data_IF_337369994489
#
_entry.id   IF_337369994489
#
_cell.length_a   1.000
_cell.length_b   1.000
_cell.length_c   1.000
_cell.angle_alpha   90.00
_cell.angle_beta   90.00
_cell.angle_gamma   90.00
#
_symmetry.space_group_name_H-M   'P 1'
#
loop_
_entity.id
_entity.type
_entity.pdbx_description
1 polymer ?
#
# COMPACT_ATOMS: atom_id res chain seq x y z
N UNK A 1 21.72 -15.50 -13.46
CA UNK A 1 21.70 -14.96 -12.07
C UNK A 1 20.11 -14.77 -11.66
N UNK A 2 19.47 -15.19 -11.37
CA UNK A 2 18.13 -14.81 -11.31
C UNK A 2 18.01 -14.31 -9.41
N UNK A 3 17.78 -13.15 -9.45
CA UNK A 3 17.74 -12.27 -8.62
C UNK A 3 16.15 -13.18 -7.99
N UNK A 4 16.06 -14.21 -6.96
CA UNK A 4 14.53 -14.63 -6.34
C UNK A 4 14.48 -13.66 -5.53
N UNK A 5 13.84 -12.30 -5.22
CA UNK A 5 13.26 -11.29 -4.22
C UNK A 5 13.03 -12.72 -3.59
N UNK A 6 13.34 -13.01 -2.60
CA UNK A 6 12.84 -13.36 -1.37
C UNK A 6 11.25 -12.95 -0.66
N UNK A 7 10.03 -12.86 -1.63
CA UNK A 7 8.79 -12.65 -0.81
C UNK A 7 8.83 -13.77 0.24
N UNK A 8 8.95 -13.16 1.64
CA UNK A 8 8.40 -14.73 2.50
C UNK A 8 6.98 -14.47 2.53
N UNK A 9 6.89 -15.30 2.10
CA UNK A 9 5.15 -15.97 2.46
C UNK A 9 4.76 -16.60 3.49
N UNK A 10 4.50 -15.33 4.17
CA UNK A 10 3.81 -15.48 5.33
C UNK A 10 2.31 -15.80 6.04
N UNK A 11 2.17 -16.97 6.06
CA UNK A 11 1.05 -17.40 6.17
C UNK A 11 0.02 -16.28 7.26
N UNK A 12 -1.66 -16.13 6.75
CA UNK A 12 -2.85 -15.61 6.65
C UNK A 12 -2.89 -15.29 9.03
N UNK A 13 -2.63 -14.20 9.31
CA UNK A 13 -2.52 -14.10 10.49
C UNK A 13 -4.40 -14.09 11.33
N UNK A 14 -4.86 -14.45 10.01
CA UNK A 14 -6.46 -14.28 10.36
C UNK A 14 -6.86 -15.81 10.27
N UNK A 15 -6.70 -16.58 9.26
CA UNK A 15 -7.20 -17.73 8.78
C UNK A 15 -6.23 -18.78 9.21
N UNK A 16 -4.92 -19.00 9.43
CA UNK A 16 -3.92 -19.49 9.23
C UNK A 16 -3.67 -20.42 8.23
N UNK A 17 -4.68 -20.70 7.38
CA UNK A 17 -5.01 -21.97 6.15
C UNK A 17 -4.20 -21.02 4.90
N UNK A 18 -4.53 -19.68 4.72
CA UNK A 18 -4.40 -19.06 3.05
C UNK A 18 -2.83 -18.69 3.38
N UNK A 19 -2.28 -18.55 2.61
CA UNK A 19 -1.12 -16.98 2.22
C UNK A 19 -1.59 -15.91 1.68
N UNK A 20 -0.61 -15.38 2.50
CA UNK A 20 -0.39 -13.78 1.66
C UNK A 20 0.31 -13.52 0.36
N UNK A 21 -0.84 -12.88 -0.38
CA UNK A 21 -0.03 -12.68 -1.46
C UNK A 21 -0.17 -11.36 -1.77
N UNK A 22 1.22 -10.73 -2.38
CA UNK A 22 1.60 -9.12 -3.28
C UNK A 22 0.32 -9.32 -4.28
N UNK A 23 -0.42 -8.00 -4.22
CA UNK A 23 -1.73 -7.88 -5.54
C UNK A 23 -1.37 -6.79 -6.00
N UNK A 24 -0.09 -6.08 -5.27
CA UNK A 24 0.27 -4.61 -6.14
C UNK A 24 0.99 -3.88 -5.16
N UNK A 25 1.47 -2.80 -5.90
CA UNK A 25 2.29 -1.93 -4.95
C UNK A 25 1.90 -0.27 -5.41
N UNK A 26 1.95 0.18 -4.17
CA UNK A 26 1.48 1.87 -4.16
C UNK A 26 2.50 2.56 -4.46
N UNK A 27 3.14 3.17 -5.70
CA UNK A 27 4.14 4.03 -5.31
C UNK A 27 3.95 5.86 -4.86
N UNK A 28 5.04 5.91 -3.68
CA UNK A 28 4.44 7.42 -3.70
C UNK A 28 5.26 8.20 -3.88
N UNK A 29 4.67 8.81 -4.96
CA UNK A 29 4.92 10.39 -5.39
C UNK A 29 3.70 11.39 -5.11
N UNK A 30 3.78 12.34 -5.87
CA UNK A 30 3.10 13.14 -5.86
C UNK A 30 1.48 12.64 -6.17
N UNK A 31 1.29 11.91 -6.36
CA UNK A 31 -0.03 11.18 -6.76
C UNK A 31 0.39 9.59 -6.47
N UNK A 32 -0.73 8.78 -5.52
CA UNK A 32 -0.55 7.53 -5.05
C UNK A 32 -1.30 7.10 -6.68
N UNK A 33 -0.60 6.12 -7.08
CA UNK A 33 -0.15 5.05 -8.36
C UNK A 33 -0.66 3.50 -7.41
N UNK A 34 -1.57 2.76 -7.79
CA UNK A 34 -1.60 1.74 -8.11
C UNK A 34 -1.19 0.87 -9.57
N UNK A 35 0.20 0.58 -8.67
CA UNK A 35 1.02 0.15 -9.85
C UNK A 35 0.90 -1.61 -10.15
N UNK A 36 0.69 -2.25 -11.47
CA UNK A 36 0.83 -3.49 -11.75
C UNK A 36 2.53 -3.92 -11.55
N UNK A 37 2.30 -5.50 -10.87
CA UNK A 37 3.72 -5.92 -10.54
C UNK A 37 5.66 -6.00 -11.18
N UNK A 38 5.46 -4.55 -12.11
CA UNK A 38 6.75 -4.76 -12.88
C UNK A 38 7.85 -3.84 -11.53
N UNK A 39 8.36 -5.07 -10.98
CA UNK A 39 9.58 -4.49 -9.87
C UNK A 39 10.79 -3.72 -10.17
N UNK A 40 10.56 -3.26 -11.33
CA UNK A 40 11.51 -2.16 -11.98
C UNK A 40 12.15 -0.67 -10.92
N UNK A 41 11.81 0.03 -10.30
CA UNK A 41 11.91 0.86 -9.57
C UNK A 41 10.63 1.32 -8.70
N UNK A 42 11.19 1.06 -7.38
CA UNK A 42 10.36 1.83 -6.25
C UNK A 42 11.33 1.82 -4.79
N UNK A 43 12.34 2.52 -4.34
CA UNK A 43 12.79 2.17 -3.26
C UNK A 43 11.80 3.00 -2.43
N UNK A 44 10.66 3.60 -2.67
CA UNK A 44 9.61 4.17 -1.94
C UNK A 44 8.25 3.68 -2.30
N UNK A 45 7.35 2.97 -1.10
CA UNK A 45 6.02 2.92 -1.63
C UNK A 45 5.36 1.56 -0.61
N UNK A 46 4.20 1.22 -0.45
CA UNK A 46 3.55 0.48 0.05
C UNK A 46 2.86 -1.33 -0.78
N UNK A 47 3.44 -2.13 -0.14
CA UNK A 47 2.65 -3.54 -0.89
C UNK A 47 1.55 -3.52 -0.23
N UNK A 48 0.25 -4.39 -1.21
CA UNK A 48 -0.72 -4.80 -0.72
C UNK A 48 -0.72 -6.21 -0.95
N UNK A 49 -0.91 -6.83 0.10
CA UNK A 49 -0.96 -8.32 0.40
C UNK A 49 -2.71 -8.74 0.52
N UNK A 50 -2.79 -9.82 -0.30
CA UNK A 50 -4.16 -10.42 0.17
C UNK A 50 -4.30 -11.50 0.46
N UNK A 51 -4.97 -12.74 1.57
CA UNK A 51 -5.20 -14.08 1.48
C UNK A 51 -5.52 -14.57 0.53
N UNK A 52 -5.27 -15.85 -0.08
CA UNK A 52 -5.47 -16.83 -1.11
C UNK A 52 -6.62 -17.72 -1.08
N UNK A 53 -7.36 -17.18 0.46
CA UNK A 53 -8.75 -17.96 0.81
C UNK A 53 -9.43 -17.31 0.81
N UNK A 54 -10.37 -17.41 -0.40
CA UNK A 54 -11.44 -16.20 -1.03
C UNK A 54 -12.21 -15.62 0.40
N UNK A 55 -13.14 -16.44 1.29
CA UNK A 55 -14.16 -17.27 2.24
C UNK A 55 -13.32 -15.55 3.37
N UNK A 56 -11.64 -15.79 3.50
CA UNK A 56 -10.95 -15.16 4.47
C UNK A 56 -10.75 -13.45 4.48
N UNK A 57 -11.09 -12.89 3.47
CA UNK A 57 -10.67 -11.84 3.02
C UNK A 57 -10.04 -11.12 3.57
N UNK A 58 -9.13 -11.47 4.39
CA UNK A 58 -8.03 -10.72 4.82
C UNK A 58 -6.94 -10.18 3.74
N UNK A 59 -6.49 -8.28 4.26
CA UNK A 59 -6.01 -7.98 3.60
C UNK A 59 -5.38 -7.39 4.10
N UNK A 60 -3.89 -7.07 4.07
CA UNK A 60 -2.80 -6.06 4.55
C UNK A 60 -2.16 -5.13 3.85
N UNK A 61 -1.20 -4.07 4.34
CA UNK A 61 -0.69 -3.21 3.57
C UNK A 61 0.60 -2.61 4.07
N UNK A 62 1.59 -3.03 3.75
CA UNK A 62 2.71 -2.94 4.50
C UNK A 62 3.69 -2.17 3.67
N UNK A 63 4.45 -0.87 4.18
CA UNK A 63 5.66 -0.41 3.41
C UNK A 63 6.58 -1.14 3.16
N UNK A 64 7.23 -0.54 1.85
CA UNK A 64 8.86 -0.93 1.92
C UNK A 64 9.43 -0.67 2.91
N UNK A 65 10.49 -1.43 3.70
CA UNK A 65 12.00 -0.68 4.64
C UNK A 65 12.38 0.58 4.10
N UNK A 66 12.15 1.54 4.78
CA UNK A 66 12.98 3.02 5.07
C UNK A 66 11.82 4.06 4.31
N UNK A 67 10.56 3.59 4.04
CA UNK A 67 9.14 4.41 3.40
C UNK A 67 8.29 4.85 4.41
N UNK A 68 8.20 4.02 5.26
CA UNK A 68 7.00 4.26 6.72
C UNK A 68 6.66 6.08 6.53
N UNK A 69 8.00 6.09 7.10
CA UNK A 69 8.15 7.90 7.35
C UNK A 69 7.76 8.79 6.05
N UNK A 70 7.89 8.83 5.36
CA UNK A 70 7.94 8.92 4.13
C UNK A 70 6.42 9.08 3.34
N UNK A 71 5.79 7.52 4.23
CA UNK A 71 4.32 7.04 3.41
C UNK A 71 3.76 8.35 4.13
N UNK A 72 3.42 8.14 5.52
CA UNK A 72 3.10 8.96 6.85
C UNK A 72 2.45 10.26 5.98
N UNK A 73 4.18 10.72 5.95
CA UNK A 73 3.88 12.57 5.40
C UNK A 73 3.02 12.84 4.75
N UNK A 74 2.93 12.08 3.50
CA UNK A 74 2.93 12.21 2.10
C UNK A 74 1.12 11.94 2.47
N UNK A 75 0.28 10.93 3.26
CA UNK A 75 -0.58 10.37 3.52
C UNK A 75 -1.44 11.70 4.58
N UNK A 76 -0.62 12.01 5.38
CA UNK A 76 -1.03 13.27 6.24
C UNK A 76 -1.08 14.65 5.28
N UNK A 77 -0.36 14.81 4.37
CA UNK A 77 -0.29 16.02 3.68
C UNK A 77 -1.49 16.06 2.60
N UNK A 78 -1.78 14.62 2.17
CA UNK A 78 -2.95 14.79 1.48
C UNK A 78 -4.13 14.74 2.15
N UNK A 79 -4.56 14.39 3.19
CA UNK A 79 -5.85 14.84 4.20
C UNK A 79 -6.01 16.21 4.45
N UNK A 80 -4.83 16.92 5.01
CA UNK A 80 -5.10 18.03 5.14
C UNK A 80 -5.54 18.90 3.92
N UNK A 81 -4.72 18.57 2.56
CA UNK A 81 -5.67 19.20 1.40
C UNK A 81 -7.30 18.86 1.22
N UNK A 82 -7.50 17.71 1.29
CA UNK A 82 -8.90 17.52 1.31
C UNK A 82 -9.66 17.86 2.26
N UNK A 83 -9.41 18.24 3.85
CA UNK A 83 -9.97 18.99 4.53
C UNK A 83 -10.23 20.65 4.42
N UNK A 84 -8.57 21.28 4.04
CA UNK A 84 -8.99 22.49 3.53
C UNK A 84 -10.00 22.87 2.14
N UNK A 85 -9.67 21.75 1.01
CA UNK A 85 -11.10 21.91 0.32
C UNK A 85 -12.36 22.02 0.66
N UNK A 86 -12.87 20.70 1.47
CA UNK A 86 -14.39 20.88 1.73
C UNK A 86 -14.81 21.57 2.88
N UNK A 87 -13.78 22.61 3.17
CA UNK A 87 -14.10 23.84 4.37
C UNK A 87 -14.16 25.07 3.38
N UNK A 88 -13.35 24.93 2.29
CA UNK A 88 -13.85 26.00 1.45
C UNK A 88 -14.99 26.16 1.05
N UNK A 89 -15.30 24.91 0.21
CA UNK A 89 -16.76 24.59 -0.67
C UNK A 89 -17.63 24.78 0.39
N UNK A 90 -17.90 24.29 1.71
CA UNK A 90 -18.73 24.34 2.60
C UNK A 90 -19.37 26.40 2.46
N UNK A 91 -18.14 27.16 2.73
CA UNK A 91 -18.28 28.43 2.77
C UNK A 91 -19.07 29.05 1.82
N UNK A 92 -18.49 28.79 0.39
CA UNK A 92 -19.56 28.98 -0.81
C UNK A 92 -20.58 28.91 -1.23
N UNK A 93 -21.16 28.07 -0.03
CA UNK A 93 -22.83 27.90 -0.48
C UNK A 93 -23.82 28.71 1.09
#
# INVERSE_FOLDING_TARGET
>A
MESTSNVMNTNCPKCINGMLEKLGFISLGEVIELNNLDEKNSDLGLCLYVCSVDECGYTEMKAIPGTLTTAKRIMRQQLFKQYHQSTVTSLLK
#
